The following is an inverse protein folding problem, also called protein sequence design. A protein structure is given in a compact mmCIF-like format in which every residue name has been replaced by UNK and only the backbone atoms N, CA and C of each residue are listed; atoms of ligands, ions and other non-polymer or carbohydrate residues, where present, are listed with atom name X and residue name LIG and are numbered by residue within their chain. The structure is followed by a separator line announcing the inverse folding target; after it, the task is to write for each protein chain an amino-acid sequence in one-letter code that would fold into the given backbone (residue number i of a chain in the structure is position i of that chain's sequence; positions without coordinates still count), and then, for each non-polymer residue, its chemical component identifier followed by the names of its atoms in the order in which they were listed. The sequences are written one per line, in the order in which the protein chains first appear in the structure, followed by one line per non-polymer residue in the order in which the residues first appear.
data_IF_772061320322
#
_entry.id   IF_772061320322
#
_cell.length_a   1.000
_cell.length_b   1.000
_cell.length_c   1.000
_cell.angle_alpha   90.00
_cell.angle_beta   90.00
_cell.angle_gamma   90.00
#
_symmetry.space_group_name_H-M   'P 1'
#
loop_
_entity.id
_entity.type
_entity.pdbx_description
1 polymer ?
#
# COMPACT_ATOMS: atom_id res chain seq x y z
N UNK A 1 4.08 -16.78 -24.65
CA UNK A 1 4.84 -16.62 -23.32
C UNK A 1 3.50 -16.26 -22.21
N UNK A 2 3.02 -17.82 -21.54
CA UNK A 2 2.10 -17.61 -20.45
C UNK A 2 2.86 -17.56 -19.41
N UNK A 3 3.27 -16.58 -19.17
CA UNK A 3 3.79 -16.34 -17.56
C UNK A 3 2.56 -16.97 -16.65
N UNK A 4 2.24 -17.72 -15.90
CA UNK A 4 1.60 -18.09 -15.08
C UNK A 4 1.90 -17.88 -13.63
N UNK A 5 1.81 -16.59 -12.99
CA UNK A 5 2.31 -16.25 -11.73
C UNK A 5 0.61 -16.74 -11.20
N UNK A 6 0.35 -17.94 -10.70
CA UNK A 6 -0.37 -18.53 -9.59
C UNK A 6 -0.25 -19.65 -9.64
N UNK A 7 0.10 -19.70 -8.13
CA UNK A 7 -0.10 -20.68 -7.05
C UNK A 7 -0.44 -19.71 -5.80
N UNK A 8 -1.24 -19.76 -5.59
CA UNK A 8 -2.29 -19.09 -4.37
C UNK A 8 -3.06 -17.58 -4.87
N UNK A 9 -3.60 -17.44 -3.89
CA UNK A 9 -4.59 -16.18 -3.83
C UNK A 9 -3.96 -15.16 -3.67
N UNK A 10 -2.49 -15.43 -3.48
CA UNK A 10 -1.64 -13.96 -3.27
C UNK A 10 -0.30 -13.70 -4.08
N UNK A 11 -0.52 -12.72 -4.31
CA UNK A 11 0.88 -12.14 -4.65
C UNK A 11 1.87 -11.21 -4.51
N UNK A 12 2.96 -11.39 -4.39
CA UNK A 12 4.16 -10.22 -4.00
C UNK A 12 4.78 -9.31 -5.01
N UNK A 13 4.90 -8.07 -5.13
CA UNK A 13 5.27 -7.33 -5.88
C UNK A 13 6.74 -6.96 -4.72
N UNK A 14 8.17 -6.72 -5.34
CA UNK A 14 9.34 -6.50 -5.39
C UNK A 14 9.48 -4.97 -5.98
N UNK A 15 9.82 -3.75 -4.92
CA UNK A 15 10.31 -2.26 -5.59
C UNK A 15 10.94 -1.76 -4.91
N UNK A 16 12.05 -1.13 -5.76
CA UNK A 16 13.47 -0.91 -5.20
C UNK A 16 13.30 0.79 -5.46
N UNK A 17 13.34 1.50 -4.37
CA UNK A 17 13.26 3.03 -4.74
C UNK A 17 12.00 3.77 -5.39
N UNK A 18 12.03 5.16 -5.27
CA UNK A 18 10.56 6.05 -5.03
C UNK A 18 9.82 5.31 -6.51
N UNK A 19 10.35 5.72 -7.76
CA UNK A 19 9.43 5.28 -9.36
C UNK A 19 9.18 4.10 -9.21
N UNK A 20 9.34 2.68 -9.10
CA UNK A 20 9.60 1.97 -9.33
C UNK A 20 8.43 1.34 -7.76
N UNK A 21 8.42 1.54 -6.50
CA UNK A 21 7.09 1.74 -5.48
C UNK A 21 5.90 2.21 -6.22
N UNK A 22 5.86 3.61 -7.07
CA UNK A 22 4.75 4.38 -7.53
C UNK A 22 4.27 3.88 -8.67
N UNK A 23 4.88 3.00 -9.48
CA UNK A 23 4.56 1.74 -10.41
C UNK A 23 3.96 0.68 -9.93
N UNK A 24 4.38 0.22 -9.39
CA UNK A 24 3.80 -0.70 -8.42
C UNK A 24 2.46 -0.70 -7.86
N UNK A 25 2.62 0.68 -7.06
CA UNK A 25 1.08 0.70 -6.60
C UNK A 25 -0.07 0.90 -7.88
N UNK A 26 0.46 1.80 -9.07
CA UNK A 26 -0.43 1.75 -10.29
C UNK A 26 -0.67 0.61 -10.72
N UNK A 27 -0.04 -0.37 -10.69
CA UNK A 27 0.21 -1.78 -11.20
C UNK A 27 -1.36 -2.16 -10.68
N UNK A 28 -1.07 -2.06 -9.40
CA UNK A 28 -2.49 -2.66 -8.37
C UNK A 28 -4.08 -2.20 -8.62
N UNK A 29 -3.75 -0.70 -8.99
CA UNK A 29 -4.85 0.11 -9.22
C UNK A 29 -5.75 -0.36 -10.54
N UNK A 30 -4.78 -0.74 -11.26
CA UNK A 30 -5.09 -1.09 -12.80
C UNK A 30 -5.88 -2.81 -12.86
N UNK A 31 -4.90 -3.70 -11.72
CA UNK A 31 -5.24 -4.85 -11.26
C UNK A 31 -6.59 -4.74 -10.76
N UNK A 32 -7.15 -4.11 -10.05
CA UNK A 32 -8.22 -3.56 -9.07
C UNK A 32 -9.57 -3.91 -10.45
N UNK A 33 -9.63 -2.88 -11.18
CA UNK A 33 -10.42 -2.32 -12.09
C UNK A 33 -10.10 -3.61 -13.45
N UNK A 34 -9.58 -3.99 -13.53
CA UNK A 34 -9.38 -5.42 -14.58
C UNK A 34 -9.98 -6.44 -13.64
N UNK A 35 -10.13 -6.81 -12.14
CA UNK A 35 -10.70 -8.18 -11.40
C UNK A 35 -11.93 -7.42 -11.12
N UNK A 36 -13.04 -6.16 -11.33
CA UNK A 36 -14.06 -6.00 -11.34
C UNK A 36 -15.17 -6.94 -12.11
N UNK A 37 -14.25 -7.35 -13.49
CA UNK A 37 -14.87 -8.07 -14.73
C UNK A 37 -14.93 -9.24 -13.66
N UNK A 38 -14.45 -9.86 -12.61
CA UNK A 38 -14.39 -11.58 -12.44
C UNK A 38 -14.82 -11.79 -10.87
N UNK A 39 -14.36 -10.46 -9.67
CA UNK A 39 -14.76 -10.22 -8.71
C UNK A 39 -15.14 -9.14 -8.61
N UNK A 40 -16.53 -8.87 -8.65
CA UNK A 40 -16.97 -7.53 -8.31
C UNK A 40 -17.01 -7.50 -6.80
N UNK A 41 -16.97 -6.45 -6.35
CA UNK A 41 -16.79 -5.36 -5.32
C UNK A 41 -15.45 -6.14 -4.32
N UNK A 42 -14.90 -6.62 -4.63
CA UNK A 42 -13.55 -6.87 -4.43
C UNK A 42 -12.56 -6.21 -5.13
N UNK A 43 -11.54 -5.46 -3.99
CA UNK A 43 -10.45 -4.81 -4.58
C UNK A 43 -8.87 -5.25 -4.23
N UNK A 44 -7.68 -5.14 -4.81
CA UNK A 44 -6.44 -5.38 -4.30
C UNK A 44 -6.44 -4.28 -3.50
N UNK A 45 -6.16 -4.90 -2.06
CA UNK A 45 -4.93 -4.47 -1.11
C UNK A 45 -3.51 -4.81 -1.25
N UNK A 46 -2.70 -4.37 -0.23
CA UNK A 46 -1.78 -4.54 -0.27
C UNK A 46 -1.05 -4.21 1.34
N UNK A 47 -0.38 -5.86 1.72
CA UNK A 47 0.60 -5.06 3.07
C UNK A 47 2.33 -5.18 2.74
N UNK A 48 2.23 -3.61 2.93
CA UNK A 48 3.79 -3.36 2.84
C UNK A 48 5.02 -3.65 3.59
N UNK A 49 5.65 -4.50 3.08
CA UNK A 49 6.71 -4.52 4.27
C UNK A 49 8.41 -4.36 3.48
N UNK A 50 9.18 -3.59 4.44
CA UNK A 50 10.28 -2.98 4.51
C UNK A 50 11.53 -4.28 4.64
N UNK A 51 12.01 -4.67 3.20
CA UNK A 51 13.08 -5.96 3.22
C UNK A 51 14.34 -5.27 3.16
N UNK A 52 15.67 -5.85 4.02
CA UNK A 52 16.66 -5.12 3.61
C UNK A 52 17.68 -6.06 2.80
N UNK A 53 18.26 -5.59 1.68
CA UNK A 53 19.04 -6.21 0.98
C UNK A 53 20.51 -5.81 1.29
N UNK A 54 21.27 -7.39 1.61
CA UNK A 54 22.67 -6.77 1.95
C UNK A 54 23.25 -5.87 0.87
N UNK A 55 24.50 -5.57 1.35
CA UNK A 55 25.41 -5.05 0.46
C UNK A 55 26.20 -6.04 -0.79
N UNK A 56 26.20 -5.77 -2.02
CA UNK A 56 26.78 -6.50 -2.93
C UNK A 56 27.49 -6.11 -3.68
N UNK A 57 28.70 -6.55 -3.99
CA UNK A 57 30.54 -5.61 -4.47
C UNK A 57 30.17 -4.37 -3.60
N UNK A 58 30.26 -3.27 -4.80
CA UNK A 58 30.63 -2.21 -4.15
C UNK A 58 29.18 -1.55 -4.00
N UNK A 59 28.25 -2.10 -4.29
CA UNK A 59 26.69 -1.62 -3.84
C UNK A 59 26.38 -1.65 -2.42
N UNK A 60 25.53 -0.26 -1.90
CA UNK A 60 25.64 -0.38 -0.82
C UNK A 60 24.52 -1.14 -0.14
N UNK A 61 23.95 -1.85 1.48
CA UNK A 61 22.98 -2.29 1.91
C UNK A 61 21.58 -0.78 1.43
N UNK A 62 20.68 -1.69 1.32
CA UNK A 62 19.79 -0.94 0.75
C UNK A 62 18.41 -1.39 0.99
N UNK A 63 16.96 -0.76 0.99
CA UNK A 63 15.73 -1.13 1.52
C UNK A 63 15.12 -1.32 0.44
N UNK A 64 14.28 -2.77 -0.11
CA UNK A 64 13.06 -3.27 -0.65
C UNK A 64 12.31 -2.71 -0.08
N UNK A 65 10.93 -2.64 -0.85
CA UNK A 65 9.42 -2.90 -0.30
C UNK A 65 8.88 -3.77 -0.96
N UNK A 66 8.48 -4.71 -0.42
CA UNK A 66 7.15 -5.94 -0.79
C UNK A 66 6.35 -5.71 -0.17
N UNK A 67 5.22 -6.03 -1.50
CA UNK A 67 3.86 -5.59 -1.10
C UNK A 67 3.32 -6.93 -1.43
N UNK A 68 2.75 -7.60 -0.61
CA UNK A 68 2.23 -8.45 -0.20
C UNK A 68 0.28 -8.38 -0.23
N UNK A 69 -0.06 -8.22 -2.00
CA UNK A 69 -1.10 -8.78 -2.71
C UNK A 69 -2.42 -9.10 -2.04
N UNK A 70 -3.60 -8.74 -1.30
CA UNK A 70 -4.49 -9.95 -1.39
C UNK A 70 -6.01 -9.31 -1.81
N UNK A 71 -7.11 -9.64 -2.00
CA UNK A 71 -8.28 -9.20 -2.39
C UNK A 71 -9.07 -9.08 -1.34
N UNK A 72 -9.68 -7.96 -0.98
CA UNK A 72 -11.12 -7.14 0.49
C UNK A 72 -11.96 -6.90 -0.43
N UNK A 73 -13.08 -6.33 0.13
CA UNK A 73 -14.22 -5.82 -0.24
C UNK A 73 -13.86 -4.38 -0.32
N UNK A 74 -14.40 -3.58 -1.36
CA UNK A 74 -14.14 -2.38 -1.54
C UNK A 74 -14.54 -0.92 -0.42
N UNK A 75 -13.42 -0.94 0.02
CA UNK A 75 -13.60 -0.07 1.26
C UNK A 75 -14.68 1.26 0.73
N UNK A 76 -15.69 2.03 1.69
CA UNK A 76 -16.52 3.03 1.34
C UNK A 76 -15.26 4.22 0.47
N UNK A 77 -15.94 5.04 -0.87
CA UNK A 77 -15.69 5.52 -1.58
C UNK A 77 -15.23 6.87 -0.28
N UNK A 78 -14.49 7.36 -0.18
CA UNK A 78 -13.94 8.54 0.17
C UNK A 78 -13.75 10.17 -0.63
N UNK A 79 -14.29 10.70 0.07
CA UNK A 79 -14.74 12.26 -1.22
C UNK A 79 -13.28 12.92 -1.03
N UNK A 80 -12.90 12.67 0.43
CA UNK A 80 -11.29 13.98 0.79
C UNK A 80 -10.95 13.20 1.55
N UNK A 81 -9.21 12.63 0.93
CA UNK A 81 -8.25 12.68 1.73
C UNK A 81 -8.24 12.90 3.05
N UNK A 82 -7.82 12.16 4.42
CA UNK A 82 -7.65 12.96 6.03
C UNK A 82 -6.12 12.79 5.70
N UNK A 83 -5.61 12.33 5.05
CA UNK A 83 -3.99 12.74 5.02
C UNK A 83 -3.60 13.75 3.78
N UNK A 84 -2.74 14.35 3.32
CA UNK A 84 -2.39 14.96 2.13
C UNK A 84 -0.76 14.55 2.47
N UNK A 85 -0.18 13.80 1.71
CA UNK A 85 1.79 13.58 1.51
C UNK A 85 2.13 14.33 0.50
N UNK A 86 3.21 14.99 0.72
CA UNK A 86 3.70 15.96 -0.08
C UNK A 86 5.81 15.27 0.27
N UNK A 87 6.44 16.15 -0.67
CA UNK A 87 8.00 16.35 -0.56
C UNK A 87 8.60 16.32 0.65
N UNK A 88 7.72 17.10 1.63
CA UNK A 88 8.42 17.62 2.83
C UNK A 88 8.03 16.90 3.59
N UNK A 89 6.51 16.04 3.82
CA UNK A 89 6.23 15.31 4.73
C UNK A 89 6.80 14.00 5.69
N UNK A 90 6.78 14.76 6.50
CA UNK A 90 7.35 13.43 7.67
C UNK A 90 6.64 11.90 7.94
N UNK A 91 7.80 10.59 7.40
CA UNK A 91 6.54 9.46 7.26
C UNK A 91 6.44 9.32 8.68
N UNK A 92 7.25 9.45 9.73
CA UNK A 92 6.90 8.85 11.36
C UNK A 92 5.95 10.14 11.99
N UNK A 93 5.57 11.04 11.85
CA UNK A 93 4.45 12.29 11.85
C UNK A 93 2.82 11.38 11.18
N UNK A 94 2.86 11.31 10.02
CA UNK A 94 2.09 10.45 8.89
C UNK A 94 1.56 9.09 9.78
N UNK A 95 2.14 7.97 10.04
CA UNK A 95 2.70 6.99 10.43
C UNK A 95 1.94 6.92 12.17
N UNK A 96 1.89 7.88 12.75
CA UNK A 96 1.43 7.90 13.74
C UNK A 96 0.10 8.58 14.00
N UNK A 97 -0.47 9.54 12.79
CA UNK A 97 -1.81 9.71 12.45
C UNK A 97 -2.55 9.17 12.21
N UNK A 98 -2.27 8.14 10.79
CA UNK A 98 -2.75 7.05 10.44
C UNK A 98 -2.87 5.89 11.55
N UNK A 99 -2.29 5.29 12.71
CA UNK A 99 -2.38 4.65 13.55
C UNK A 99 -3.20 5.51 14.85
N UNK A 100 -3.33 6.90 15.61
CA UNK A 100 -4.04 7.22 15.89
C UNK A 100 -5.40 7.11 15.64
N UNK A 101 -5.71 7.12 13.92
CA UNK A 101 -7.32 7.52 13.24
C UNK A 101 -7.76 5.92 13.55
N UNK A 102 -6.79 5.12 12.90
CA UNK A 102 -7.71 3.86 12.97
C UNK A 102 -7.60 3.01 14.38
N UNK A 103 -7.09 3.36 15.22
CA UNK A 103 -7.60 3.23 16.41
C UNK A 103 -8.67 3.78 16.81
N UNK A 104 -9.04 4.84 16.70
CA UNK A 104 -10.06 5.86 17.40
C UNK A 104 -11.06 4.90 16.24
N UNK A 105 -11.51 4.99 15.00
CA UNK A 105 -12.29 4.34 14.11
C UNK A 105 -12.10 3.08 13.98
N UNK A 106 -11.62 1.82 14.67
CA UNK A 106 -12.05 0.54 15.26
C UNK A 106 -11.28 -0.20 13.87
N UNK A 107 -12.27 -1.63 14.05
CA UNK A 107 -11.33 -2.36 13.01
C UNK A 107 -12.18 -1.94 11.05
N UNK A 108 -13.63 -1.47 11.65
CA UNK A 108 -13.87 -0.87 9.84
C UNK A 108 -13.67 0.42 10.00
N UNK A 109 -12.88 1.29 10.60
CA UNK A 109 -12.09 1.96 10.55
C UNK A 109 -11.48 2.04 9.23
N UNK A 110 -11.71 2.56 8.19
CA UNK A 110 -10.63 3.36 6.71
C UNK A 110 -9.48 4.67 6.90
N UNK A 111 -8.43 5.50 6.44
CA UNK A 111 -8.04 6.46 7.18
C UNK A 111 -7.19 6.70 5.43
N UNK A 112 -7.79 7.56 4.69
CA UNK A 112 -7.30 7.84 3.22
C UNK A 112 -6.09 8.72 3.33
N UNK A 113 -5.07 8.47 2.55
CA UNK A 113 -3.95 9.07 2.06
C UNK A 113 -3.90 9.22 0.91
N UNK A 114 -3.78 10.44 0.74
CA UNK A 114 -3.08 10.87 -0.91
C UNK A 114 -1.61 11.79 -1.43
N UNK A 115 -1.50 11.34 -2.37
CA UNK A 115 0.03 11.86 -3.08
C UNK A 115 -0.16 11.88 -4.44
N UNK A 116 1.09 12.78 -4.68
CA UNK A 116 1.29 13.36 -6.19
C UNK A 116 2.16 13.21 -6.35
N UNK A 117 2.40 11.94 -7.31
CA UNK A 117 4.23 11.54 -8.16
C UNK A 117 4.69 10.65 -7.03
N UNK A 118 6.06 10.39 -7.64
CA UNK A 118 7.00 9.17 -6.78
C UNK A 118 7.67 9.25 -5.25
N UNK A 119 7.58 10.38 -5.11
CA UNK A 119 8.61 11.26 -3.79
C UNK A 119 7.41 10.52 -2.97
N UNK A 120 6.30 11.55 -2.59
CA UNK A 120 5.06 11.54 -2.13
C UNK A 120 4.73 10.36 -1.71
N UNK A 121 4.51 9.03 -2.73
CA UNK A 121 4.04 7.89 -2.83
C UNK A 121 5.06 6.92 -1.79
N UNK A 122 6.52 6.89 -2.55
CA UNK A 122 7.53 6.96 -1.09
C UNK A 122 7.13 7.25 0.05
N UNK A 123 7.10 8.44 0.50
CA UNK A 123 6.93 8.77 2.18
C UNK A 123 5.78 8.29 2.39
N UNK A 124 4.11 8.20 2.06
CA UNK A 124 3.36 7.46 2.16
C UNK A 124 3.23 6.11 2.70
N UNK A 125 3.39 5.03 1.78
CA UNK A 125 4.63 3.79 1.98
C UNK A 125 5.29 3.65 2.69
N UNK A 126 6.64 4.42 3.43
CA UNK A 126 7.14 4.36 4.34
C UNK A 126 5.93 4.64 5.75
N UNK A 127 5.48 5.50 5.59
CA UNK A 127 4.28 5.93 6.91
C UNK A 127 3.48 4.66 7.24
N UNK A 128 3.25 3.55 5.81
CA UNK A 128 1.98 2.78 6.11
C UNK A 128 3.12 1.50 6.90
N UNK A 129 4.16 0.78 6.12
CA UNK A 129 5.20 0.45 7.20
C UNK A 129 5.33 0.35 8.64
N UNK A 130 5.24 2.02 8.69
CA UNK A 130 5.64 2.39 10.59
C UNK A 130 4.47 2.16 11.11
N UNK A 131 3.24 2.92 10.79
CA UNK A 131 2.10 2.73 11.26
C UNK A 131 1.41 1.15 11.84
N UNK A 132 2.05 0.61 10.50
CA UNK A 132 1.59 -1.44 11.20
C UNK A 132 2.58 -1.70 12.43
N UNK A 133 3.86 -1.49 12.40
CA UNK A 133 4.68 -1.24 13.67
C UNK A 133 3.94 -0.64 14.96
N UNK A 134 3.11 0.80 14.56
CA UNK A 134 3.01 1.55 15.85
C UNK A 134 1.59 0.41 16.27
N UNK A 135 1.08 0.08 15.09
CA UNK A 135 -0.29 -1.08 15.25
C UNK A 135 -0.30 -2.19 16.34
N UNK A 136 0.87 -3.04 15.93
CA UNK A 136 1.12 -4.21 16.50
C UNK A 136 0.37 -4.41 17.65
N UNK A 137 0.91 -3.66 18.64
CA UNK A 137 0.65 -4.15 20.17
C UNK A 137 -1.17 -4.28 20.23
N UNK A 138 -1.90 -3.42 19.06
CA UNK A 138 -3.43 -3.77 18.82
C UNK A 138 -4.07 -4.60 18.16
N UNK A 139 -3.11 -5.62 16.98
CA UNK A 139 -3.19 -6.40 16.51
C UNK A 139 -3.82 -7.79 16.74
N UNK A 140 -4.84 -8.46 16.60
CA UNK A 140 -4.81 -10.37 17.01
C UNK A 140 -4.13 -10.88 15.95
N UNK A 141 -3.60 -11.92 16.21
CA UNK A 141 -2.83 -12.78 15.18
C UNK A 141 -3.15 -12.74 14.08
N UNK A 142 -2.69 -12.87 13.41
CA UNK A 142 -2.88 -12.67 11.87
C UNK A 142 -3.92 -11.14 10.94
N UNK A 143 -3.78 -10.27 11.78
CA UNK A 143 -4.07 -8.72 11.15
C UNK A 143 -2.92 -7.86 11.11
N UNK A 144 -3.34 -6.69 10.18
CA UNK A 144 -2.10 -5.96 10.14
C UNK A 144 -3.06 -4.60 9.11
N UNK A 145 -2.21 -3.74 9.16
CA UNK A 145 -2.68 -2.42 8.16
C UNK A 145 -2.36 -2.83 6.78
N UNK A 146 -3.47 -2.69 6.29
CA UNK A 146 -3.41 -3.26 4.77
C UNK A 146 -3.09 -1.68 4.04
N UNK A 147 -3.49 -1.87 2.73
CA UNK A 147 -4.00 -0.07 1.72
C UNK A 147 -4.19 -0.53 0.34
N UNK A 148 -5.80 -0.32 0.32
CA UNK A 148 -5.86 -0.08 -1.01
C UNK A 148 -6.02 0.73 -2.18
N UNK A 149 -4.94 0.81 -3.26
CA UNK A 149 -5.10 1.63 -3.88
C UNK A 149 -6.11 2.70 -4.63
N UNK A 150 -5.94 3.52 -5.17
CA UNK A 150 -6.97 4.24 -6.08
C UNK A 150 -6.46 5.48 -6.65
N UNK A 151 -6.73 5.71 -7.94
CA UNK A 151 -6.25 6.98 -8.74
C UNK A 151 -7.72 8.19 -8.98
N UNK A 152 -7.27 9.23 -8.23
CA UNK A 152 -8.26 10.41 -8.29
C UNK A 152 -8.00 11.49 -9.18
N UNK A 153 -8.93 11.67 -10.27
CA UNK A 153 -8.71 12.77 -11.28
C UNK A 153 -9.30 14.00 -9.94
N UNK A 154 -8.60 15.22 -9.90
CA UNK A 154 -8.85 16.19 -9.48
C UNK A 154 -9.00 17.50 -10.30
N UNK A 155 -10.90 17.48 -10.57
CA UNK A 155 -10.76 18.83 -11.74
C UNK A 155 -10.26 20.09 -11.07
N UNK A 156 -9.73 20.76 -12.59
CA UNK A 156 -9.10 22.36 -12.06
C UNK A 156 -10.45 22.91 -11.42
N UNK A 157 -10.01 24.02 -10.89
CA UNK A 157 -11.04 24.78 -10.16
C UNK A 157 -11.63 25.93 -11.17
N UNK A 158 -12.70 26.65 -10.82
CA UNK A 158 -13.09 27.46 -12.21
C UNK A 158 -12.20 28.67 -12.55
N UNK A 159 -11.35 28.83 -12.19
CA UNK A 159 -9.80 29.29 -12.49
C UNK A 159 -9.31 29.00 -13.56
N UNK A 160 -9.50 27.68 -14.32
CA UNK A 160 -9.10 27.33 -15.33
C UNK A 160 -7.50 26.52 -15.68
N UNK A 161 -7.17 25.75 -14.31
CA UNK A 161 -6.20 25.26 -13.74
C UNK A 161 -6.04 24.11 -14.53
N UNK A 162 -4.91 23.04 -14.34
CA UNK A 162 -4.84 22.33 -14.66
C UNK A 162 -5.43 20.90 -13.84
N UNK A 163 -6.62 20.06 -14.59
CA UNK A 163 -6.63 18.83 -13.66
C UNK A 163 -5.58 17.98 -13.24
N UNK A 164 -5.65 17.69 -12.31
CA UNK A 164 -4.15 17.07 -11.56
C UNK A 164 -4.61 15.30 -10.79
N UNK A 165 -4.02 14.79 -11.68
CA UNK A 165 -3.53 13.09 -11.18
C UNK A 165 -3.59 12.66 -10.06
N UNK A 166 -3.99 12.19 -9.07
CA UNK A 166 -3.51 11.98 -7.64
C UNK A 166 -3.98 10.09 -7.21
N UNK A 167 -2.65 9.77 -6.60
CA UNK A 167 -3.06 8.42 -5.54
C UNK A 167 -3.72 8.64 -4.62
N UNK A 168 -4.41 7.69 -3.77
CA UNK A 168 -5.51 7.69 -2.55
C UNK A 168 -5.01 6.44 -2.45
N UNK A 169 -4.85 6.34 -1.13
CA UNK A 169 -4.41 4.92 -0.22
C UNK A 169 -5.20 4.71 0.73
N UNK A 170 -6.19 3.50 0.36
CA UNK A 170 -7.34 3.53 1.60
C UNK A 170 -5.93 2.57 2.64
N UNK A 171 -6.12 3.35 3.66
CA UNK A 171 -5.50 2.07 4.58
C UNK A 171 -6.79 1.73 6.00
N UNK A 172 -6.74 0.12 5.76
CA UNK A 172 -7.90 -0.64 6.94
C UNK A 172 -6.66 -1.50 7.55
N UNK A 173 -7.96 -2.05 8.51
CA UNK A 173 -7.24 -2.79 9.35
C UNK A 173 -8.25 -4.04 8.76
N UNK A 174 -7.14 -4.65 8.61
CA UNK A 174 -7.66 -6.41 7.73
C UNK A 174 -6.78 -7.31 8.33
N UNK A 175 -7.06 -8.74 7.85
CA UNK A 175 -6.09 -10.24 8.38
C UNK A 175 -5.01 -9.66 6.85
N UNK A 176 -3.89 -10.12 7.62
CA UNK A 176 -2.61 -10.40 6.89
C UNK A 176 -2.49 -10.70 5.37
N UNK A 177 -1.96 -10.23 4.46
CA UNK A 177 -1.43 -10.87 3.50
C UNK A 177 -0.94 -12.29 3.57
N UNK A 178 -1.47 -13.69 4.00
CA UNK A 178 -0.77 -14.66 4.43
C UNK A 178 0.34 -15.13 3.10
N UNK A 179 1.21 -14.35 2.74
CA UNK A 179 2.13 -15.53 2.03
C UNK A 179 2.82 -16.41 2.62
N UNK A 180 2.49 -17.72 2.90
CA UNK A 180 3.46 -19.19 3.29
C UNK A 180 4.13 -19.14 2.41
N UNK A 181 5.11 -18.84 1.86
CA UNK A 181 6.17 -19.09 1.58
C UNK A 181 6.91 -20.26 2.05
N UNK A 182 6.84 -21.73 2.15
CA UNK A 182 7.24 -22.71 2.87
C UNK A 182 8.88 -22.04 2.69
N UNK A 183 9.36 -22.46 4.61
CA UNK A 183 10.65 -21.96 4.41
C UNK A 183 11.73 -23.32 3.80
N UNK A 184 12.20 -22.32 2.90
CA UNK A 184 13.28 -22.99 1.74
C UNK A 184 14.85 -23.78 2.43
N UNK A 185 14.78 -23.62 3.80
CA UNK A 185 16.21 -23.51 4.57
C UNK A 185 15.74 -24.72 5.50
N UNK A 186 15.18 -25.94 4.52
CA UNK A 186 14.73 -27.67 5.07
C UNK A 186 15.95 -28.23 4.26
N UNK A 187 17.46 -27.88 3.85
CA UNK A 187 17.80 -28.55 3.56
C UNK A 187 19.24 -29.13 5.10
N UNK A 188 18.73 -30.65 5.64
CA UNK A 188 19.74 -30.89 6.40
C UNK A 188 20.71 -31.62 6.14
#
# INVERSE_FOLDING_TARGET
MKGRILQGETCSIDAVGAEAQSRAVKAMVFTSRYLQDTHPGLHVFFEPEAVSLPAQGDAPETKMLRLHACLLPEPTAVEKADIVVSRETNPGLTAAEIARTLRARGRQGVVSISGMGPVPMNRALKAIVLARRYMEPHFKAGESVLAGPAIETLQAGADGGEDRVRFLLSCVWGPRAIVSLPNANSEE
#
